data_IF_972631006320
#
_entry.id   IF_972631006320
#
_cell.length_a   1.000
_cell.length_b   1.000
_cell.length_c   1.000
_cell.angle_alpha   90.00
_cell.angle_beta   90.00
_cell.angle_gamma   90.00
#
_symmetry.space_group_name_H-M   'P 1'
#
loop_
_entity.id
_entity.type
_entity.pdbx_description
1 polymer ?
#
# COMPACT_ATOMS: atom_id res chain seq x y z
N UNK A 1 -34.87 7.65 1.34
CA UNK A 1 -33.46 8.40 1.14
C UNK A 1 -33.27 7.49 0.00
N UNK A 2 -33.13 8.06 -1.02
CA UNK A 2 -32.97 7.33 -2.48
C UNK A 2 -31.32 7.90 -2.83
N UNK A 3 -30.56 7.20 -2.84
CA UNK A 3 -29.15 6.86 -3.33
C UNK A 3 -29.13 6.83 -4.76
N UNK A 4 -28.60 7.97 -5.57
CA UNK A 4 -28.67 7.91 -6.69
C UNK A 4 -26.70 7.88 -7.27
N UNK A 5 -26.15 6.77 -7.41
CA UNK A 5 -24.93 6.56 -7.94
C UNK A 5 -24.91 6.47 -9.29
N UNK A 6 -23.80 6.74 -9.61
CA UNK A 6 -23.55 7.04 -11.68
C UNK A 6 -23.48 5.55 -11.93
N UNK A 7 -23.84 5.27 -13.29
CA UNK A 7 -24.03 4.16 -14.20
C UNK A 7 -22.52 3.89 -14.28
N UNK A 8 -21.71 4.46 -13.87
CA UNK A 8 -19.77 4.25 -13.93
C UNK A 8 -19.85 3.06 -12.87
N UNK A 9 -20.48 3.34 -11.55
CA UNK A 9 -20.63 2.45 -10.40
C UNK A 9 -20.95 0.99 -11.00
N UNK A 10 -22.11 0.97 -11.46
CA UNK A 10 -22.62 -0.60 -11.74
C UNK A 10 -21.62 -1.46 -12.20
N UNK A 11 -20.42 -0.74 -13.14
CA UNK A 11 -19.54 -2.03 -14.01
C UNK A 11 -18.19 -1.67 -12.86
N UNK A 12 -18.21 -1.17 -11.76
CA UNK A 12 -16.74 -1.57 -10.98
C UNK A 12 -16.99 -2.55 -10.67
N UNK A 13 -15.15 -3.13 -10.43
CA UNK A 13 -15.42 -5.30 -10.61
C UNK A 13 -14.51 -4.46 -9.17
N UNK A 14 -14.19 -5.45 -7.69
CA UNK A 14 -13.12 -5.52 -7.17
C UNK A 14 -11.84 -6.46 -7.39
N UNK A 15 -11.18 -6.00 -6.88
CA UNK A 15 -9.35 -6.42 -7.57
C UNK A 15 -9.43 -7.79 -6.26
N UNK A 16 -9.12 -9.00 -7.56
CA UNK A 16 -9.18 -10.25 -7.00
C UNK A 16 -7.51 -10.57 -6.08
N UNK A 17 -7.02 -9.60 -6.27
CA UNK A 17 -5.49 -9.07 -6.05
C UNK A 17 -5.42 -8.84 -4.66
N UNK A 18 -6.53 -8.02 -4.55
CA UNK A 18 -6.75 -7.47 -3.04
C UNK A 18 -7.30 -8.68 -2.22
N UNK A 19 -8.37 -8.86 -2.78
CA UNK A 19 -9.07 -9.92 -1.99
C UNK A 19 -8.33 -11.21 -1.30
N UNK A 20 -7.26 -11.28 -2.20
CA UNK A 20 -6.22 -12.49 -1.31
C UNK A 20 -5.40 -12.03 -0.61
N UNK A 21 -4.83 -10.52 -0.67
CA UNK A 21 -4.21 -9.88 0.18
C UNK A 21 -4.63 -9.68 1.62
N UNK A 22 -5.80 -9.40 1.94
CA UNK A 22 -6.72 -9.87 3.24
C UNK A 22 -6.15 -11.18 4.15
N UNK A 23 -5.87 -12.08 3.15
CA UNK A 23 -5.51 -12.99 4.09
C UNK A 23 -3.57 -13.32 4.39
N UNK A 24 -2.96 -12.19 3.25
CA UNK A 24 -1.96 -11.96 3.79
C UNK A 24 -1.40 -11.57 5.53
N UNK A 25 -0.68 -12.30 6.22
CA UNK A 25 -0.06 -11.93 7.24
C UNK A 25 -1.20 -12.59 8.62
N UNK A 26 -2.17 -13.12 7.79
CA UNK A 26 -2.80 -14.22 8.74
C UNK A 26 -1.93 -14.94 9.63
N UNK A 27 -1.93 -15.79 10.75
CA UNK A 27 -1.02 -16.82 10.95
C UNK A 27 -1.30 -17.97 10.47
N UNK A 28 -0.42 -18.99 10.22
CA UNK A 28 -0.44 -20.08 9.43
C UNK A 28 -0.89 -19.98 8.26
N UNK A 29 -1.13 -19.08 7.41
CA UNK A 29 -1.36 -18.74 6.00
C UNK A 29 0.32 -18.35 5.29
N UNK A 30 0.70 -18.81 4.19
CA UNK A 30 1.49 -18.94 3.66
C UNK A 30 1.56 -18.51 2.29
N UNK A 31 1.61 -16.83 1.69
CA UNK A 31 1.53 -16.63 0.90
C UNK A 31 2.25 -16.47 -0.29
N UNK A 32 2.26 -17.55 -1.71
CA UNK A 32 2.82 -17.16 -2.67
C UNK A 32 2.28 -16.00 -3.48
N UNK A 33 1.24 -15.53 -3.55
CA UNK A 33 0.40 -14.54 -4.15
C UNK A 33 1.06 -12.99 -3.93
N UNK A 34 1.41 -12.89 -2.95
CA UNK A 34 1.85 -11.71 -2.95
C UNK A 34 3.25 -11.25 -3.83
N UNK A 35 3.34 -10.32 -4.47
CA UNK A 35 4.32 -9.56 -5.72
C UNK A 35 5.07 -8.46 -5.37
N UNK A 36 4.55 -8.15 -4.24
CA UNK A 36 5.81 -7.20 -3.49
C UNK A 36 7.01 -7.75 -2.70
N UNK A 37 8.08 -6.59 -3.06
CA UNK A 37 9.59 -6.88 -2.09
C UNK A 37 9.36 -7.49 -1.10
N UNK A 38 10.31 -8.31 -0.25
CA UNK A 38 10.47 -8.31 1.39
C UNK A 38 10.35 -6.97 1.48
N UNK A 39 9.91 -6.92 3.03
CA UNK A 39 9.92 -5.73 3.75
C UNK A 39 11.08 -5.71 4.13
N UNK A 40 12.95 -6.44 4.36
CA UNK A 40 13.94 -6.33 4.52
C UNK A 40 14.74 -5.91 3.66
N UNK A 41 14.14 -6.12 2.21
CA UNK A 41 14.98 -5.67 1.20
C UNK A 41 14.19 -4.26 1.10
N UNK A 42 13.85 -3.19 1.55
CA UNK A 42 13.71 -1.73 1.53
C UNK A 42 14.92 -1.31 2.30
N UNK A 43 15.58 0.39 1.86
CA UNK A 43 16.53 0.59 2.31
C UNK A 43 16.17 1.72 3.33
N UNK A 44 15.65 1.43 4.30
CA UNK A 44 15.17 2.24 5.76
C UNK A 44 15.93 2.91 6.49
N UNK A 45 16.88 2.43 6.70
CA UNK A 45 17.94 3.24 7.23
C UNK A 45 18.69 4.63 6.07
N UNK A 46 18.64 4.81 5.01
CA UNK A 46 18.49 5.33 4.13
C UNK A 46 17.57 6.26 4.11
N UNK A 47 16.50 5.68 3.91
CA UNK A 47 15.25 6.58 3.53
C UNK A 47 15.11 7.68 4.65
N UNK A 48 15.36 7.06 5.96
CA UNK A 48 15.21 7.63 7.16
C UNK A 48 16.10 8.65 7.18
N UNK A 49 17.44 8.37 7.19
CA UNK A 49 18.73 9.36 7.16
C UNK A 49 18.33 10.85 6.09
N UNK A 50 17.90 10.29 5.06
CA UNK A 50 17.68 11.20 3.67
C UNK A 50 16.08 12.18 4.38
N UNK A 51 15.24 11.31 4.77
CA UNK A 51 14.02 12.32 5.13
C UNK A 51 14.66 13.13 6.24
N UNK A 52 15.25 12.88 7.54
CA UNK A 52 15.28 13.49 8.53
C UNK A 52 16.70 14.48 7.92
N UNK A 53 17.02 14.60 6.61
CA UNK A 53 17.73 15.60 6.05
C UNK A 53 17.01 16.88 5.74
N UNK A 54 15.98 16.37 4.77
CA UNK A 54 15.58 17.48 3.82
C UNK A 54 14.42 18.02 5.33
N UNK A 55 13.42 17.36 6.04
CA UNK A 55 12.38 17.93 7.21
C UNK A 55 13.53 18.70 7.86
N UNK A 56 15.07 18.66 8.03
CA UNK A 56 15.39 19.52 9.15
C UNK A 56 16.42 20.91 8.44
N UNK A 57 16.59 20.57 7.30
CA UNK A 57 17.39 21.05 6.51
C UNK A 57 17.25 22.22 5.20
N UNK A 58 15.89 21.43 4.83
CA UNK A 58 15.21 21.86 3.51
C UNK A 58 13.94 21.73 3.85
N UNK A 59 13.01 22.11 4.32
CA UNK A 59 11.41 21.69 4.98
C UNK A 59 10.62 22.56 4.22
N UNK A 60 11.10 23.23 2.99
CA UNK A 60 10.20 23.85 1.97
C UNK A 60 9.61 22.66 0.95
N UNK A 61 11.02 22.02 0.65
CA UNK A 61 11.23 20.97 -0.10
C UNK A 61 10.48 19.16 -0.09
N UNK A 62 10.28 18.99 0.96
CA UNK A 62 9.55 18.14 1.97
C UNK A 62 7.71 17.78 1.31
#
# INVERSE_FOLDING_TARGET
>A
MEYKFSNRVSNLQPSLIREFFKYNGLPGYIPFSAGNPSSETFPAEAIEKIAEDIFKNQPIAA
#
